data_IF_726945314747
#
_entry.id   IF_726945314747
#
_cell.length_a   1.000
_cell.length_b   1.000
_cell.length_c   1.000
_cell.angle_alpha   90.00
_cell.angle_beta   90.00
_cell.angle_gamma   90.00
#
_symmetry.space_group_name_H-M   'P 1'
#
loop_
_entity.id
_entity.type
_entity.pdbx_description
1 polymer ?
#
# COMPACT_ATOMS: atom_id res chain seq x y z
N UNK A 1 -6.01 -1.25 -13.27
CA UNK A 1 -5.64 -0.31 -12.00
C UNK A 1 -6.51 -0.68 -11.04
N UNK A 2 -6.41 -0.44 -9.51
CA UNK A 2 -7.14 -0.64 -8.48
C UNK A 2 -7.17 1.00 -8.32
N UNK A 3 -8.76 1.54 -7.77
CA UNK A 3 -9.01 2.37 -7.49
C UNK A 3 -10.70 2.35 -6.54
N UNK A 4 -10.78 3.63 -6.04
CA UNK A 4 -12.03 4.11 -4.47
C UNK A 4 -11.19 3.64 -3.62
N UNK A 5 -12.63 3.75 -2.70
CA UNK A 5 -12.30 3.13 -1.00
C UNK A 5 -13.23 1.92 -0.71
N UNK A 6 -12.53 1.15 -0.36
CA UNK A 6 -13.72 0.19 0.91
C UNK A 6 -13.04 0.14 2.76
N UNK A 7 -14.05 0.83 3.18
CA UNK A 7 -14.40 0.50 4.93
C UNK A 7 -13.83 -1.00 5.22
N UNK A 8 -13.35 -1.34 5.67
CA UNK A 8 -13.21 -3.11 6.72
C UNK A 8 -12.18 -3.23 8.16
N UNK A 9 -12.09 -4.28 7.86
CA UNK A 9 -12.01 -5.19 9.16
C UNK A 9 -10.32 -5.71 9.76
N UNK A 10 -9.03 -5.42 9.61
CA UNK A 10 -8.20 -6.66 10.07
C UNK A 10 -8.70 -7.12 11.40
N UNK A 11 -8.40 -8.27 11.84
CA UNK A 11 -8.77 -9.08 12.81
C UNK A 11 -6.87 -8.89 13.63
N UNK A 12 -7.74 -9.10 14.76
CA UNK A 12 -6.83 -9.28 16.02
C UNK A 12 -5.58 -10.20 15.95
N UNK A 13 -5.45 -11.00 14.66
CA UNK A 13 -4.40 -12.07 13.91
C UNK A 13 -3.30 -10.70 13.14
N UNK A 14 -4.12 -9.81 12.59
CA UNK A 14 -3.48 -8.84 11.68
C UNK A 14 -3.81 -9.29 9.88
N UNK A 15 -4.85 -10.41 9.95
CA UNK A 15 -5.80 -10.66 8.66
C UNK A 15 -6.37 -9.96 8.38
N UNK A 16 -6.08 -9.12 6.96
CA UNK A 16 -6.95 -8.70 6.28
C UNK A 16 -7.71 -9.18 5.34
N UNK A 17 -8.72 -9.01 5.27
CA UNK A 17 -9.92 -9.92 3.98
C UNK A 17 -9.80 -8.89 2.83
N UNK A 18 -9.31 -9.19 1.51
CA UNK A 18 -9.66 -8.23 0.32
C UNK A 18 -10.89 -7.94 0.26
N UNK A 19 -11.11 -6.71 0.15
CA UNK A 19 -12.41 -6.60 -0.32
C UNK A 19 -12.65 -7.14 -2.15
N UNK A 20 -14.11 -7.44 -1.70
CA UNK A 20 -14.31 -8.18 -3.12
C UNK A 20 -14.03 -7.90 -4.44
N UNK A 21 -14.41 -6.29 -4.78
CA UNK A 21 -13.81 -5.80 -6.10
C UNK A 21 -12.38 -5.65 -6.10
N UNK A 22 -11.43 -5.81 -5.19
CA UNK A 22 -9.68 -5.80 -5.42
C UNK A 22 -9.57 -6.88 -5.78
N UNK A 23 -9.96 -7.91 -4.81
CA UNK A 23 -10.15 -9.31 -4.97
C UNK A 23 -9.95 -10.25 -6.92
N UNK A 24 -11.46 -9.27 -7.00
CA UNK A 24 -11.56 -9.71 -8.11
C UNK A 24 -10.51 -9.23 -9.30
N UNK A 25 -9.91 -8.35 -9.17
CA UNK A 25 -8.83 -7.14 -10.04
C UNK A 25 -7.79 -8.10 -9.71
N UNK A 26 -7.59 -8.89 -8.39
CA UNK A 26 -6.22 -9.28 -7.84
C UNK A 26 -6.00 -11.24 -9.19
N UNK A 27 -7.26 -11.65 -8.97
CA UNK A 27 -7.38 -13.39 -9.69
C UNK A 27 -7.40 -12.86 -11.05
N UNK A 28 -8.19 -11.90 -11.51
CA UNK A 28 -7.99 -11.39 -13.02
C UNK A 28 -6.90 -11.21 -13.55
N UNK A 29 -5.89 -9.76 -12.94
CA UNK A 29 -4.74 -9.66 -13.54
C UNK A 29 -3.56 -9.89 -13.16
N UNK A 30 -3.55 -10.53 -11.64
CA UNK A 30 -1.98 -10.63 -10.82
C UNK A 30 -2.21 -12.29 -10.48
N UNK A 31 -2.04 -12.89 -9.20
CA UNK A 31 -1.79 -13.95 -8.24
C UNK A 31 -1.87 -13.96 -7.22
N UNK A 32 -1.76 -14.75 -6.10
CA UNK A 32 -1.83 -14.91 -4.73
C UNK A 32 -1.01 -14.11 -3.95
N UNK A 33 0.25 -13.67 -4.69
CA UNK A 33 1.21 -13.66 -3.90
C UNK A 33 1.67 -11.60 -4.08
N UNK A 34 1.94 -11.36 -3.14
CA UNK A 34 2.01 -9.87 -2.52
C UNK A 34 3.55 -9.48 -2.06
N UNK A 35 3.79 -8.30 -2.13
CA UNK A 35 4.72 -7.30 -1.20
C UNK A 35 3.90 -6.26 -0.52
N UNK A 36 3.84 -7.10 0.95
CA UNK A 36 3.56 -5.75 1.67
C UNK A 36 4.74 -4.83 2.37
N UNK A 37 4.68 -3.40 2.29
CA UNK A 37 5.71 -2.66 3.07
C UNK A 37 4.94 -1.24 3.19
N UNK A 38 6.05 -0.71 3.85
CA UNK A 38 5.85 0.95 3.67
C UNK A 38 6.82 1.92 3.52
N UNK A 39 6.69 3.05 3.15
CA UNK A 39 7.74 4.25 2.89
C UNK A 39 7.93 5.26 3.96
N UNK A 40 6.31 5.34 5.42
CA UNK A 40 6.38 6.15 6.26
C UNK A 40 6.41 5.43 7.73
N UNK A 41 5.73 4.36 7.99
CA UNK A 41 5.43 3.53 8.69
C UNK A 41 4.15 3.79 8.93
N UNK A 42 3.35 4.47 8.66
CA UNK A 42 2.10 4.99 8.90
C UNK A 42 0.84 4.31 7.91
N UNK A 43 1.18 3.52 6.77
CA UNK A 43 0.10 3.07 6.29
C UNK A 43 0.78 1.42 5.66
N UNK A 44 0.18 0.51 5.40
CA UNK A 44 0.48 -0.94 4.51
C UNK A 44 0.10 -0.69 2.95
N UNK A 45 1.47 -0.40 2.73
CA UNK A 45 1.21 -0.51 0.86
C UNK A 45 1.30 -2.14 0.43
N UNK A 46 0.42 -2.46 -0.13
CA UNK A 46 -0.31 -4.05 -0.17
C UNK A 46 0.10 -4.14 -2.38
N UNK A 47 1.18 -4.38 -2.57
CA UNK A 47 1.56 -4.78 -4.14
C UNK A 47 1.34 -5.72 -4.78
N UNK A 48 0.24 -6.33 -5.72
CA UNK A 48 0.62 -7.55 -6.40
C UNK A 48 2.01 -7.84 -6.51
N UNK A 49 2.61 -8.70 -5.99
CA UNK A 49 4.11 -9.18 -6.28
C UNK A 49 4.60 -8.83 -7.51
N UNK A 50 4.17 -8.86 -8.83
CA UNK A 50 4.70 -8.77 -10.43
C UNK A 50 4.45 -7.07 -10.27
N UNK A 51 3.46 -6.14 -9.56
CA UNK A 51 4.05 -4.63 -9.60
C UNK A 51 4.85 -4.10 -8.87
N UNK A 52 5.47 -5.16 -7.49
CA UNK A 52 6.72 -4.88 -7.11
C UNK A 52 7.90 -5.40 -7.88
N UNK A 53 7.84 -6.40 -8.20
CA UNK A 53 9.27 -6.21 -9.00
C UNK A 53 9.40 -5.54 -10.39
N UNK A 54 8.46 -4.93 -11.06
CA UNK A 54 8.45 -3.81 -11.67
C UNK A 54 9.59 -2.53 -11.39
N UNK A 55 9.47 -2.31 -9.79
CA UNK A 55 9.57 -1.59 -9.15
C UNK A 55 11.30 -1.45 -9.05
N UNK A 56 11.33 -2.96 -8.48
CA UNK A 56 12.85 -3.63 -8.36
C UNK A 56 13.72 -3.57 -9.42
N UNK A 57 13.15 -3.90 -10.54
CA UNK A 57 13.58 -3.33 -12.13
C UNK A 57 14.46 -1.82 -12.26
N UNK A 58 13.19 -1.54 -11.99
CA UNK A 58 13.65 0.64 -12.02
C UNK A 58 14.82 0.19 -11.37
N UNK A 59 14.90 0.04 -9.99
CA UNK A 59 15.74 0.42 -8.77
C UNK A 59 17.15 -0.29 -9.04
N UNK A 60 17.10 -1.89 -9.83
CA UNK A 60 17.88 -2.29 -10.53
C UNK A 60 19.11 -1.34 -11.53
N UNK A 61 18.71 -0.35 -12.13
CA UNK A 61 19.04 0.84 -13.27
C UNK A 61 19.72 1.62 -12.59
N UNK A 62 19.17 1.71 -11.21
CA UNK A 62 20.27 3.06 -10.54
C UNK A 62 21.35 2.54 -9.82
N UNK A 63 22.34 3.47 -10.07
CA UNK A 63 23.77 3.06 -9.01
C UNK A 63 23.65 2.64 -7.82
N UNK A 64 24.53 1.34 -7.58
CA UNK A 64 23.92 1.29 -6.17
C UNK A 64 24.77 2.03 -5.29
N UNK A 65 25.38 2.94 -5.35
CA UNK A 65 26.22 4.01 -4.35
C UNK A 65 25.05 5.23 -4.35
N UNK A 66 24.01 5.26 -5.39
CA UNK A 66 22.84 6.74 -4.85
C UNK A 66 22.19 6.28 -3.86
N UNK A 67 22.15 7.48 -2.80
CA UNK A 67 21.80 7.71 -1.75
C UNK A 67 20.50 7.55 -1.29
N UNK A 68 19.77 8.17 -2.66
CA UNK A 68 18.40 7.85 -2.23
C UNK A 68 17.85 6.26 -2.62
N UNK A 69 18.81 5.54 -3.28
CA UNK A 69 18.20 3.73 -3.75
C UNK A 69 18.37 3.70 -2.72
N UNK A 70 19.46 3.86 -1.95
CA UNK A 70 19.93 2.88 -0.29
C UNK A 70 18.67 3.23 0.51
N UNK A 71 18.47 4.40 0.41
CA UNK A 71 17.02 4.95 1.47
C UNK A 71 15.90 4.32 1.28
N UNK A 72 15.60 4.20 -0.10
CA UNK A 72 14.18 3.96 -0.25
C UNK A 72 14.37 2.11 -0.22
N UNK A 73 15.48 1.39 -0.22
CA UNK A 73 15.46 -0.15 -0.20
C UNK A 73 15.64 0.04 1.59
N UNK A 74 16.48 0.53 2.18
CA UNK A 74 16.26 0.49 3.72
C UNK A 74 15.08 0.58 4.53
N UNK A 75 14.29 1.50 3.89
CA UNK A 75 12.85 1.69 3.92
C UNK A 75 12.03 0.70 3.99
N UNK A 76 11.45 0.20 2.67
CA UNK A 76 11.06 -0.74 1.90
C UNK A 76 11.01 -2.02 2.35
N UNK A 77 12.21 -2.48 2.65
CA UNK A 77 12.77 -3.91 3.64
C UNK A 77 12.31 -3.89 4.73
N UNK A 78 12.36 -2.79 5.49
CA UNK A 78 12.20 -2.68 6.96
C UNK A 78 10.70 -2.96 7.44
N UNK A 79 10.38 -2.52 6.51
CA UNK A 79 8.76 -2.51 6.76
C UNK A 79 7.87 -3.99 5.76
N UNK A 80 9.02 -4.33 5.10
CA UNK A 80 8.46 -5.26 3.92
C UNK A 80 8.75 -6.43 3.86
N UNK A 81 7.08 -7.14 3.82
CA UNK A 81 7.46 -9.09 3.88
C UNK A 81 6.48 -9.27 2.81
N UNK A 82 7.03 -10.70 2.13
CA UNK A 82 6.22 -11.14 0.90
C UNK A 82 4.92 -12.25 1.71
N UNK A 83 4.10 -11.84 1.39
CA UNK A 83 2.62 -12.68 1.91
C UNK A 83 2.05 -13.00 0.37
N UNK A 84 1.42 -14.37 0.66
CA UNK A 84 0.48 -15.15 0.25
C UNK A 84 -1.09 -15.07 0.38
N UNK A 85 -1.89 -14.83 -0.42
CA UNK A 85 -3.40 -14.38 0.19
C UNK A 85 -4.05 -16.44 0.09
N UNK A 86 -4.45 -16.38 1.75
CA UNK A 86 -5.10 -17.76 1.45
C UNK A 86 -6.39 -17.68 0.67
N UNK A 87 -6.67 -19.24 0.89
CA UNK A 87 -7.95 -19.56 -0.13
C UNK A 87 -9.37 -19.03 0.19
N UNK A 88 -9.11 -18.10 1.72
CA UNK A 88 -10.44 -17.47 2.08
C UNK A 88 -10.33 -15.69 1.53
N UNK A 89 -9.23 -15.61 0.85
CA UNK A 89 -8.69 -13.80 0.31
C UNK A 89 -8.47 -12.99 1.12
N UNK A 90 -7.66 -13.60 2.42
CA UNK A 90 -6.87 -13.00 3.51
C UNK A 90 -5.56 -13.38 3.27
N UNK A 91 -4.97 -11.84 3.50
CA UNK A 91 -3.27 -11.21 4.07
C UNK A 91 -2.94 -10.83 5.22
N UNK A 92 -1.95 -11.67 5.47
CA UNK A 92 -1.61 -11.31 6.35
C UNK A 92 -0.11 -10.13 6.57
N UNK A 93 -0.54 -9.00 7.50
CA UNK A 93 0.07 -8.00 7.42
C UNK A 93 1.38 -8.18 8.09
N UNK A 94 2.15 -7.87 8.14
CA UNK A 94 3.40 -7.38 8.85
C UNK A 94 4.02 -7.22 10.05
N UNK A 95 3.86 -7.38 10.98
CA UNK A 95 3.76 -7.56 12.58
C UNK A 95 3.75 -5.71 12.66
N UNK A 96 5.28 -5.22 12.25
CA UNK A 96 5.56 -3.84 12.41
C UNK A 96 5.16 -3.14 11.56
N UNK A 97 3.75 -3.41 10.64
CA UNK A 97 2.85 -2.65 10.11
C UNK A 97 2.13 -2.37 10.60
N UNK A 98 1.37 -3.22 11.38
CA UNK A 98 0.19 -3.38 12.67
C UNK A 98 0.60 -2.93 13.89
N UNK A 99 1.65 -2.54 14.16
CA UNK A 99 2.03 -1.61 15.38
C UNK A 99 2.38 -0.24 14.81
N UNK A 100 3.34 -0.26 13.78
CA UNK A 100 3.42 1.55 13.79
C UNK A 100 2.40 2.03 12.74
N UNK A 101 1.76 1.52 11.82
CA UNK A 101 0.51 2.19 11.12
C UNK A 101 -0.75 1.87 11.71
N UNK A 102 -0.75 1.48 13.16
CA UNK A 102 -2.22 0.82 13.69
C UNK A 102 -3.29 0.43 12.83
N UNK A 103 -3.04 -0.44 12.12
CA UNK A 103 -3.95 -0.96 11.04
C UNK A 103 -4.59 -2.41 11.62
N UNK A 104 -5.09 -2.12 13.30
CA UNK A 104 -5.40 -3.90 13.47
C UNK A 104 -6.94 -2.52 13.89
N UNK A 105 -8.06 -3.27 13.47
CA UNK A 105 -9.59 -2.63 13.79
C UNK A 105 -9.55 -2.42 12.50
N UNK A 106 -10.56 -1.21 12.76
CA UNK A 106 -11.25 -0.55 11.70
C UNK A 106 -10.23 0.05 10.47
N UNK A 107 -9.95 -0.21 9.41
CA UNK A 107 -9.67 0.64 8.04
C UNK A 107 -10.08 0.83 7.38
N UNK A 108 -9.70 1.80 6.42
CA UNK A 108 -9.96 1.73 5.11
C UNK A 108 -8.66 1.28 4.19
N UNK A 109 -9.31 0.22 2.93
CA UNK A 109 -8.13 -0.01 1.64
C UNK A 109 -8.86 1.19 0.56
N UNK A 110 -7.72 1.16 -0.09
CA UNK A 110 -7.66 2.39 -0.84
C UNK A 110 -7.03 1.79 -2.32
N UNK A 111 -7.40 2.02 -3.68
CA UNK A 111 -6.91 1.92 -4.61
C UNK A 111 -6.09 2.86 -5.16
N UNK A 112 -4.65 3.02 -4.72
CA UNK A 112 -3.62 3.32 -5.38
C UNK A 112 -3.24 2.58 -6.69
N UNK A 113 -3.69 3.06 -7.91
CA UNK A 113 -3.37 2.49 -9.34
C UNK A 113 -2.89 1.09 -9.23
N UNK A 114 -1.62 0.80 -9.02
CA UNK A 114 -1.31 -0.81 -9.45
C UNK A 114 -1.12 -1.26 -7.94
N UNK A 115 -1.42 -0.74 -6.89
CA UNK A 115 -1.54 -1.40 -5.24
C UNK A 115 -2.05 -1.00 -4.62
N UNK A 116 -2.41 -1.52 -2.75
CA UNK A 116 -3.57 -1.03 -2.37
C UNK A 116 -3.05 -0.64 -0.87
N UNK A 117 -3.78 0.48 -0.90
CA UNK A 117 -2.89 1.26 0.89
C UNK A 117 -4.24 0.89 1.63
N UNK A 118 -3.70 0.43 2.54
CA UNK A 118 -4.11 0.16 3.80
C UNK A 118 -4.25 0.68 5.08
N UNK A 119 -4.92 1.51 5.43
CA UNK A 119 -4.76 2.51 6.70
C UNK A 119 -5.45 2.63 7.77
N UNK A 120 -5.15 3.33 8.97
CA UNK A 120 -6.58 3.33 9.99
C UNK A 120 -7.66 4.05 9.33
N UNK A 121 -8.78 3.77 9.66
CA UNK A 121 -10.04 4.57 8.97
C UNK A 121 -10.01 5.95 10.17
N UNK A 122 -9.98 6.21 11.38
CA UNK A 122 -9.97 7.58 12.21
C UNK A 122 -8.55 8.53 11.81
N UNK A 123 -7.34 8.34 11.86
CA UNK A 123 -6.41 8.68 11.11
C UNK A 123 -5.96 9.00 10.23
N UNK A 124 -6.31 8.20 8.84
CA UNK A 124 -6.32 8.61 7.62
C UNK A 124 -7.54 9.33 7.58
N UNK A 125 -8.62 9.44 7.76
CA UNK A 125 -9.89 10.86 8.05
C UNK A 125 -9.15 12.17 8.95
N UNK A 126 -9.01 12.00 9.60
CA UNK A 126 -7.92 13.11 10.18
C UNK A 126 -6.94 13.96 9.72
N UNK A 127 -6.24 12.89 9.03
CA UNK A 127 -5.15 13.39 7.86
C UNK A 127 -5.83 14.29 6.24
N UNK A 128 -6.94 13.35 6.02
CA UNK A 128 -7.37 14.24 5.07
C UNK A 128 -8.28 15.68 5.28
N UNK A 129 -8.47 15.47 6.67
CA UNK A 129 -9.50 16.78 7.14
C UNK A 129 -8.21 17.99 7.42
N UNK A 130 -7.05 17.62 8.10
CA UNK A 130 -6.26 18.72 8.31
C UNK A 130 -5.24 19.12 6.99
N UNK A 131 -5.12 17.85 6.13
CA UNK A 131 -4.51 18.48 4.40
C UNK A 131 -5.71 18.70 3.70
N UNK A 132 -6.77 18.94 3.29
CA UNK A 132 -7.46 19.12 2.19
C UNK A 132 -6.84 19.54 0.61
N UNK A 133 -6.91 19.15 -0.48
CA UNK A 133 -7.17 19.63 -1.41
C UNK A 133 -7.09 21.09 -1.45
N UNK A 134 -5.81 21.57 -2.07
CA UNK A 134 -5.70 23.25 -2.39
C UNK A 134 -5.54 23.62 -3.57
N UNK A 135 -5.56 24.62 -4.23
CA UNK A 135 -5.76 25.72 -5.17
C UNK A 135 -4.35 24.99 -5.54
N UNK A 136 -2.79 25.21 -4.98
CA UNK A 136 -2.11 24.76 -5.30
C UNK A 136 -1.75 23.46 -5.70
N UNK A 137 -2.39 23.05 -4.74
CA UNK A 137 -2.02 21.32 -5.35
C UNK A 137 -2.54 21.40 -6.65
N UNK A 138 -3.98 21.72 -7.15
CA UNK A 138 -4.67 21.45 -8.43
C UNK A 138 -3.71 22.19 -9.53
N UNK A 139 -3.15 23.35 -9.39
CA UNK A 139 -2.45 23.88 -10.30
C UNK A 139 -1.16 23.42 -10.58
N UNK A 140 -0.42 22.44 -9.31
CA UNK A 140 0.97 21.57 -9.37
C UNK A 140 0.21 20.40 -10.52
N UNK A 141 -0.77 20.18 -10.32
CA UNK A 141 -1.64 19.00 -11.54
C UNK A 141 -1.75 19.83 -12.39
N UNK A 142 -1.99 20.47 -13.19
CA UNK A 142 -2.22 21.07 -14.36
C UNK A 142 -1.26 20.99 -15.30
N UNK A 143 0.02 21.19 -14.42
CA UNK A 143 1.48 21.12 -15.85
C UNK A 143 1.78 19.60 -16.10
N UNK A 144 0.92 18.47 -15.71
CA UNK A 144 0.84 17.13 -15.77
C UNK A 144 -0.30 17.12 -16.67
N UNK A 145 -1.38 17.92 -17.02
CA UNK A 145 -2.21 17.80 -17.80
C UNK A 145 -3.66 17.43 -17.37
N UNK A 146 -3.50 17.28 -15.68
CA UNK A 146 -5.09 17.04 -14.95
C UNK A 146 -6.05 18.28 -14.37
#
# INVERSE_FOLDING_TARGET
>A
MFRGNHPTRVDEKGRLKLPAEFKRRVDELYGPQFYITSKDGKRAEVYPLKEWEKIEEKLAAIPSMNPAKKKFLDVTNYYGQVAEMDAQGRLLLPQILRESAKVVGDVVVLGSQTFLEVVNHDSFKAELEAQPMTETDMAALADFGL
#
